data_IF_222580185262
#
_entry.id   IF_222580185262
#
_cell.length_a   1.000
_cell.length_b   1.000
_cell.length_c   1.000
_cell.angle_alpha   90.00
_cell.angle_beta   90.00
_cell.angle_gamma   90.00
#
_symmetry.space_group_name_H-M   'P 1'
#
loop_
_entity.id
_entity.type
_entity.pdbx_description
1 polymer ?
#
# COMPACT_ATOMS: atom_id res chain seq x y z
N UNK A 1 24.92 -15.44 -3.19
CA UNK A 1 24.18 -16.23 -2.16
C UNK A 1 22.72 -16.38 -2.32
N UNK A 2 22.60 -17.55 -1.69
CA UNK A 2 21.00 -17.96 -1.96
C UNK A 2 20.30 -17.39 -1.14
N UNK A 3 19.15 -16.28 -1.07
CA UNK A 3 18.46 -16.19 -0.25
C UNK A 3 17.66 -16.96 0.75
N UNK A 4 17.89 -17.35 2.39
CA UNK A 4 16.17 -18.94 2.66
C UNK A 4 15.08 -18.17 2.09
N UNK A 5 14.25 -18.99 2.09
CA UNK A 5 13.10 -18.94 2.02
C UNK A 5 12.16 -17.99 3.13
N UNK A 6 12.18 -17.81 4.35
CA UNK A 6 12.20 -17.15 4.96
C UNK A 6 12.83 -15.79 4.89
N UNK A 7 13.96 -15.54 4.46
CA UNK A 7 14.08 -13.89 4.08
C UNK A 7 13.18 -13.86 2.54
N UNK A 8 13.39 -14.34 1.81
CA UNK A 8 12.67 -13.96 0.54
C UNK A 8 11.06 -13.73 0.76
N UNK A 9 10.20 -14.73 1.39
CA UNK A 9 9.11 -13.95 1.86
C UNK A 9 8.93 -12.67 2.56
N UNK A 10 9.89 -12.67 3.43
CA UNK A 10 9.63 -11.19 4.29
C UNK A 10 9.53 -10.25 3.18
N UNK A 11 11.20 -10.31 2.36
CA UNK A 11 10.83 -9.21 1.53
C UNK A 11 9.68 -8.88 0.47
N UNK A 12 9.16 -10.16 0.23
CA UNK A 12 8.37 -10.12 -0.41
C UNK A 12 6.80 -9.25 -0.03
N UNK A 13 6.52 -10.23 1.53
CA UNK A 13 6.16 -9.04 2.33
C UNK A 13 6.38 -7.48 2.46
N UNK A 14 7.08 -6.92 2.50
CA UNK A 14 7.45 -5.84 3.01
C UNK A 14 7.57 -4.93 1.84
N UNK A 15 7.54 -5.51 0.53
CA UNK A 15 7.43 -4.82 -0.54
C UNK A 15 6.61 -4.89 -1.46
N UNK A 16 4.86 -5.90 -0.77
CA UNK A 16 3.86 -5.44 -1.11
C UNK A 16 3.29 -4.48 0.11
N UNK A 17 3.63 -4.35 1.12
CA UNK A 17 3.27 -3.74 2.32
C UNK A 17 3.82 -1.85 1.53
N UNK A 18 4.88 -1.84 1.46
CA UNK A 18 5.73 -0.61 1.04
C UNK A 18 4.59 0.72 -0.25
N UNK A 19 4.21 -0.50 -1.16
CA UNK A 19 3.96 -0.60 -2.70
C UNK A 19 2.40 -0.24 -2.10
N UNK A 20 2.02 -0.84 -1.32
CA UNK A 20 0.22 -0.52 -1.18
C UNK A 20 0.53 0.51 -0.19
N UNK A 21 1.17 1.05 0.31
CA UNK A 21 1.14 2.38 1.65
C UNK A 21 1.27 3.79 0.38
N UNK A 22 2.41 3.14 -0.58
CA UNK A 22 3.36 4.00 -1.33
C UNK A 22 1.79 4.99 -2.61
N UNK A 23 1.35 3.99 -3.09
CA UNK A 23 0.18 4.47 -3.84
C UNK A 23 -1.29 4.57 -3.21
N UNK A 24 -1.67 4.72 -1.90
CA UNK A 24 -2.28 4.65 -1.24
C UNK A 24 -2.24 6.73 -1.19
N UNK A 25 -0.68 6.70 -0.42
CA UNK A 25 -0.26 8.71 0.09
C UNK A 25 -0.76 9.05 -1.72
N UNK A 26 -0.18 8.61 -2.87
CA UNK A 26 -0.29 8.80 -4.22
C UNK A 26 -1.56 9.28 -3.99
N UNK A 27 -2.53 8.77 -4.20
CA UNK A 27 -3.96 8.78 -4.27
C UNK A 27 -4.30 9.91 -3.76
N UNK A 28 -3.93 10.02 -2.52
CA UNK A 28 -4.41 10.83 -1.45
C UNK A 28 -3.90 12.02 -1.34
N UNK A 29 -2.87 12.14 -2.30
CA UNK A 29 -1.89 13.53 -2.58
C UNK A 29 -2.59 14.18 -3.85
N UNK A 30 -2.50 13.20 -4.89
CA UNK A 30 -3.55 13.78 -6.23
C UNK A 30 -4.51 14.17 -6.03
N UNK A 31 -5.53 14.01 -4.97
CA UNK A 31 -6.98 14.30 -5.05
C UNK A 31 -7.02 15.40 -3.93
N UNK A 32 -6.42 15.03 -2.43
CA UNK A 32 -6.85 15.98 -1.33
C UNK A 32 -5.68 16.87 -0.57
N UNK A 33 -4.51 17.01 -2.02
CA UNK A 33 -3.74 17.89 -1.25
C UNK A 33 -3.21 16.99 0.13
N UNK A 34 -3.04 15.79 0.61
CA UNK A 34 -2.85 15.45 1.53
C UNK A 34 -0.94 15.28 1.50
N UNK A 35 -0.27 15.12 2.32
CA UNK A 35 1.11 15.93 2.47
C UNK A 35 1.42 15.09 4.09
N UNK A 36 2.46 15.09 4.40
CA UNK A 36 3.66 14.44 5.23
C UNK A 36 2.81 14.73 6.88
N UNK A 37 2.33 16.09 6.89
CA UNK A 37 1.41 15.91 8.57
C UNK A 37 -0.09 15.18 8.27
N UNK A 38 -0.46 14.67 7.34
CA UNK A 38 -1.79 14.15 7.36
C UNK A 38 -0.91 12.22 6.90
N UNK A 39 -0.58 12.04 6.40
CA UNK A 39 0.65 10.61 6.45
C UNK A 39 0.45 10.33 7.87
N UNK A 40 1.43 10.95 9.04
CA UNK A 40 1.88 10.68 9.49
C UNK A 40 0.66 10.84 10.85
N UNK A 41 -0.42 10.88 10.79
CA UNK A 41 -1.87 10.91 11.36
C UNK A 41 -2.60 9.43 10.80
N UNK A 42 -1.96 8.88 9.40
CA UNK A 42 -2.70 7.59 8.89
C UNK A 42 -1.60 6.69 9.66
N UNK A 43 -0.54 6.85 9.54
CA UNK A 43 0.42 5.77 9.95
C UNK A 43 0.38 5.67 11.76
N UNK A 44 0.32 7.11 12.49
CA UNK A 44 -0.14 6.71 14.19
C UNK A 44 -1.32 6.07 14.44
N UNK A 45 -2.28 6.17 13.70
CA UNK A 45 -3.54 5.12 13.45
C UNK A 45 -3.91 3.51 13.12
N UNK A 46 -2.76 3.51 12.31
CA UNK A 46 -2.72 2.36 11.66
C UNK A 46 -1.69 1.39 12.73
N UNK A 47 -0.69 2.08 13.13
CA UNK A 47 -0.06 1.52 14.56
C UNK A 47 -0.70 1.20 15.52
N UNK A 48 -1.55 2.47 16.36
CA UNK A 48 -2.77 1.74 17.21
C UNK A 48 -3.49 0.78 16.70
N UNK A 49 -4.11 0.60 15.59
CA UNK A 49 -4.80 -0.41 15.15
C UNK A 49 -4.37 -2.02 14.98
N UNK A 50 -3.12 -1.68 14.95
CA UNK A 50 -1.61 -3.04 15.10
C UNK A 50 -1.71 -2.92 16.70
N UNK A 51 -1.31 -2.58 17.17
CA UNK A 51 -1.37 -2.82 18.42
C UNK A 51 -2.58 -3.04 19.10
N UNK A 52 -3.67 -3.00 18.50
CA UNK A 52 -4.82 -3.33 18.87
C UNK A 52 -5.20 -4.97 18.37
N UNK A 53 -5.06 -5.42 17.41
CA UNK A 53 -4.91 -6.27 16.73
C UNK A 53 -4.09 -7.34 17.25
N UNK A 54 -2.68 -6.86 17.54
CA UNK A 54 -1.42 -8.06 18.30
C UNK A 54 -2.04 -9.39 17.78
N UNK A 55 -1.56 -9.94 16.67
CA UNK A 55 -1.86 -10.79 16.28
C UNK A 55 -3.23 -11.92 15.96
N UNK A 56 -4.03 -11.12 16.44
CA UNK A 56 -5.39 -12.01 17.24
C UNK A 56 -6.29 -11.58 15.74
N UNK A 57 -6.96 -12.66 15.04
CA UNK A 57 -7.56 -12.21 13.67
C UNK A 57 -8.58 -12.23 14.21
N UNK A 58 -9.58 -11.92 15.10
CA UNK A 58 -11.21 -11.87 15.43
C UNK A 58 -11.33 -10.56 15.41
N UNK A 59 -9.94 -9.45 16.31
CA UNK A 59 -10.14 -7.96 16.19
C UNK A 59 -9.29 -7.79 14.57
N UNK A 60 -8.92 -8.31 13.90
CA UNK A 60 -8.58 -7.57 12.61
C UNK A 60 -9.64 -7.38 11.88
N UNK A 61 -10.44 -8.87 11.82
CA UNK A 61 -11.75 -8.96 11.53
C UNK A 61 -12.85 -7.58 11.60
N UNK A 62 -12.80 -7.63 12.66
CA UNK A 62 -13.40 -6.39 13.13
C UNK A 62 -13.63 -4.91 12.24
N UNK A 63 -12.21 -4.73 11.79
CA UNK A 63 -11.92 -3.28 10.91
C UNK A 63 -12.36 -3.95 9.71
N UNK A 64 -12.37 -5.10 8.91
CA UNK A 64 -12.60 -5.61 7.71
C UNK A 64 -14.05 -5.79 7.60
N UNK A 65 -14.86 -6.01 8.56
CA UNK A 65 -16.22 -6.04 8.58
C UNK A 65 -16.45 -4.67 8.70
N UNK A 66 -16.03 -3.79 9.64
CA UNK A 66 -16.66 -2.59 9.55
C UNK A 66 -16.09 -2.08 8.06
N UNK A 67 -15.31 -2.35 7.16
CA UNK A 67 -15.04 -1.85 5.79
C UNK A 67 -15.85 -2.02 5.07
N UNK A 68 -16.51 -3.67 5.27
CA UNK A 68 -17.46 -4.16 4.26
C UNK A 68 -18.64 -3.12 4.91
N UNK A 69 -19.14 -2.96 5.61
CA UNK A 69 -19.97 -2.15 5.98
C UNK A 69 -20.19 -0.77 5.34
N UNK A 70 -18.62 -0.05 5.74
CA UNK A 70 -18.74 1.29 4.73
C UNK A 70 -18.64 1.09 2.94
N UNK A 71 -18.86 0.05 2.72
CA UNK A 71 -19.56 -0.09 0.98
C UNK A 71 -17.85 -0.30 0.34
N UNK A 72 -17.13 -1.01 0.73
CA UNK A 72 -15.44 -1.34 0.11
C UNK A 72 -16.22 -2.65 -0.60
N UNK A 73 -16.22 -1.83 -2.39
CA UNK A 73 -15.80 -3.31 -3.08
C UNK A 73 -14.81 -4.06 -3.63
N UNK A 74 -15.03 -5.26 -2.68
CA UNK A 74 -14.56 -6.57 -2.98
C UNK A 74 -13.80 -7.02 -3.93
N UNK A 75 -14.27 -6.55 -5.15
CA UNK A 75 -14.12 -6.68 -6.76
C UNK A 75 -12.51 -6.02 -6.68
N UNK A 76 -12.62 -4.74 -6.31
CA UNK A 76 -11.64 -3.52 -6.57
C UNK A 76 -10.48 -4.07 -5.90
N UNK A 77 -10.87 -3.98 -4.76
CA UNK A 77 -9.83 -4.12 -3.62
C UNK A 77 -8.69 -5.77 -4.58
N UNK A 78 -9.64 -7.02 -4.95
CA UNK A 78 -9.37 -8.23 -5.72
C UNK A 78 -7.98 -7.64 -6.61
N UNK A 79 -9.39 -7.12 -7.70
CA UNK A 79 -7.94 -6.47 -9.00
C UNK A 79 -6.85 -5.85 -8.37
N UNK A 80 -7.12 -4.75 -7.45
CA UNK A 80 -6.04 -4.01 -6.81
C UNK A 80 -4.75 -5.28 -6.65
N UNK A 81 -5.05 -6.02 -5.64
CA UNK A 81 -3.95 -6.92 -5.11
C UNK A 81 -3.55 -7.84 -6.07
N UNK A 82 -4.43 -8.57 -6.59
CA UNK A 82 -4.03 -9.36 -7.91
C UNK A 82 -2.97 -8.76 -8.84
N UNK A 83 -3.19 -7.12 -9.06
CA UNK A 83 -2.83 -6.82 -10.38
C UNK A 83 -0.98 -6.38 -9.80
N UNK A 84 -1.17 -5.93 -8.69
CA UNK A 84 0.11 -5.31 -7.77
C UNK A 84 1.02 -6.18 -7.60
N UNK A 85 0.25 -7.49 -7.13
CA UNK A 85 0.92 -8.43 -6.91
C UNK A 85 1.89 -9.53 -8.32
N UNK A 86 1.13 -8.64 -9.10
CA UNK A 86 1.92 -9.78 -10.59
C UNK A 86 2.65 -9.09 -10.92
N UNK A 87 2.79 -7.62 -11.09
CA UNK A 87 3.83 -6.32 -11.12
C UNK A 87 5.17 -6.43 -10.35
N UNK A 88 5.32 -7.40 -9.50
CA UNK A 88 6.36 -6.88 -8.12
C UNK A 88 6.89 -8.78 -8.35
N UNK A 89 6.26 -9.42 -9.45
CA UNK A 89 7.28 -10.58 -9.97
C UNK A 89 7.36 -11.60 -9.13
N UNK A 90 6.42 -11.99 -8.03
CA UNK A 90 6.39 -12.75 -6.87
C UNK A 90 6.25 -14.49 -6.99
N UNK A 91 6.90 -14.69 -7.44
CA UNK A 91 6.89 -16.52 -8.21
C UNK A 91 6.62 -17.48 -7.13
N UNK A 92 7.30 -17.38 -6.22
CA UNK A 92 7.10 -18.21 -5.01
C UNK A 92 6.04 -18.36 -4.08
N UNK A 93 5.77 -19.32 -3.94
CA UNK A 93 3.88 -19.84 -2.97
C UNK A 93 4.36 -19.07 -1.60
N UNK A 94 4.88 -19.66 -0.73
CA UNK A 94 4.71 -18.84 0.57
C UNK A 94 4.81 -17.44 0.53
N UNK A 95 6.09 -16.42 -0.74
CA UNK A 95 6.07 -15.27 -0.88
C UNK A 95 4.56 -14.83 -1.21
N UNK A 96 3.84 -15.64 -2.18
CA UNK A 96 2.63 -15.12 -2.76
C UNK A 96 1.34 -14.86 -1.69
N UNK A 97 1.69 -15.87 -0.74
CA UNK A 97 0.42 -16.01 0.60
C UNK A 97 0.86 -14.80 1.49
N UNK A 98 2.18 -14.62 1.59
CA UNK A 98 2.65 -13.34 2.54
C UNK A 98 2.41 -12.58 1.85
N UNK A 99 2.94 -11.52 0.69
CA UNK A 99 2.90 -10.24 -0.02
C UNK A 99 1.08 -10.12 0.21
N UNK A 100 -0.08 -10.97 -0.16
CA UNK A 100 -1.29 -10.82 -0.64
C UNK A 100 -1.52 -10.44 1.43
N UNK A 101 -1.64 -11.24 1.96
CA UNK A 101 -1.99 -11.23 3.68
C UNK A 101 -1.69 -9.59 3.67
N UNK A 102 -0.33 -9.20 3.17
CA UNK A 102 0.42 -7.69 3.50
C UNK A 102 -0.10 -6.62 3.31
N UNK A 103 -0.52 -6.93 1.68
CA UNK A 103 -1.38 -6.22 1.20
C UNK A 103 -2.69 -6.17 1.48
N UNK A 104 -3.53 -7.35 1.82
CA UNK A 104 -4.93 -6.85 2.48
C UNK A 104 -4.74 -6.23 3.68
N UNK A 105 -3.55 -6.85 4.61
CA UNK A 105 -3.72 -5.94 6.19
C UNK A 105 -3.48 -4.78 5.57
N UNK A 106 -2.76 -4.14 5.14
CA UNK A 106 -2.17 -2.60 4.74
C UNK A 106 -3.29 -1.63 4.05
N UNK A 107 -4.19 -1.94 3.44
CA UNK A 107 -5.11 -1.77 2.45
C UNK A 107 -5.97 -1.65 3.46
N UNK A 108 -6.69 -2.61 4.13
CA UNK A 108 -7.68 -2.34 4.92
C UNK A 108 -7.23 -1.65 5.93
N UNK A 109 -6.38 -1.46 6.78
CA UNK A 109 -5.98 -1.16 8.09
C UNK A 109 -5.94 0.71 7.36
N UNK A 110 -5.36 1.05 6.24
CA UNK A 110 -5.26 2.33 6.18
C UNK A 110 -6.37 2.96 5.38
N UNK A 111 -7.26 2.46 4.98
CA UNK A 111 -8.86 2.54 4.52
C UNK A 111 -9.42 3.13 5.64
N UNK A 112 -9.33 2.21 6.69
CA UNK A 112 -10.07 2.19 8.13
C UNK A 112 -9.71 3.31 8.72
N UNK A 113 -8.38 4.02 8.58
CA UNK A 113 -7.68 5.17 9.02
C UNK A 113 -8.38 6.42 8.87
N UNK A 114 -8.66 6.41 7.23
CA UNK A 114 -9.17 7.46 6.06
C UNK A 114 -11.09 7.54 6.85
N UNK A 115 -11.23 6.37 6.64
CA UNK A 115 -12.81 6.15 7.71
C UNK A 115 -12.97 6.45 8.77
N UNK A 116 -12.30 6.35 9.76
CA UNK A 116 -12.69 6.62 11.23
C UNK A 116 -11.92 8.15 10.91
N UNK A 117 -10.43 8.46 11.13
CA UNK A 117 -10.03 9.76 11.23
C UNK A 117 -9.53 10.94 10.57
N UNK A 118 -10.42 10.62 9.24
CA UNK A 118 -10.37 11.45 8.39
C UNK A 118 -12.51 11.80 7.64
N UNK A 119 -12.92 10.92 8.47
CA UNK A 119 -14.36 11.12 7.90
C UNK A 119 -14.72 10.72 6.36
N UNK A 120 -13.64 9.75 6.09
CA UNK A 120 -13.95 9.10 4.55
C UNK A 120 -15.41 8.23 4.82
N UNK A 121 -15.99 8.32 3.58
CA UNK A 121 -17.29 7.33 3.39
C UNK A 121 -17.20 6.93 1.89
N UNK A 122 -18.22 6.30 1.58
CA UNK A 122 -18.65 5.07 0.47
C UNK A 122 -18.27 5.62 -0.86
N UNK A 123 -18.64 7.27 -0.90
CA UNK A 123 -18.00 7.74 -2.48
C UNK A 123 -16.88 8.00 -2.36
N UNK A 124 -16.07 8.58 -1.61
CA UNK A 124 -14.58 8.80 -1.15
C UNK A 124 -13.57 7.57 -1.15
N UNK A 125 -13.76 6.48 -0.46
CA UNK A 125 -13.64 5.42 -0.12
C UNK A 125 -13.57 4.60 -1.97
N UNK A 126 -15.01 4.40 -2.40
CA UNK A 126 -14.71 4.07 -4.05
C UNK A 126 -13.99 4.90 -4.90
N UNK A 127 -13.90 6.03 -4.90
CA UNK A 127 -13.00 6.41 -5.94
C UNK A 127 -11.54 6.49 -5.28
N UNK A 128 -11.11 6.18 -3.89
CA UNK A 128 -9.42 5.57 -4.16
C UNK A 128 -9.51 4.57 -4.53
N UNK A 129 -10.20 3.14 -4.00
CA UNK A 129 -10.19 2.08 -4.82
C UNK A 129 -9.79 1.77 -6.24
N UNK A 130 -10.67 2.50 -6.98
CA UNK A 130 -11.09 2.81 -8.24
C UNK A 130 -9.24 3.39 -8.66
N UNK A 131 -8.83 4.12 -8.05
CA UNK A 131 -8.06 4.86 -8.50
C UNK A 131 -6.76 3.85 -8.00
N UNK A 132 -6.71 3.68 -6.71
CA UNK A 132 -5.58 2.06 -6.65
C UNK A 132 -5.64 1.39 -7.62
N UNK A 133 -6.56 0.84 -8.18
CA UNK A 133 -6.85 -0.23 -8.92
C UNK A 133 -5.94 0.09 -10.53
N UNK A 134 -6.57 1.36 -11.09
CA UNK A 134 -6.15 2.39 -12.07
C UNK A 134 -4.29 2.38 -11.26
N UNK A 135 -3.77 2.60 -10.85
CA UNK A 135 -2.29 2.80 -10.62
C UNK A 135 -1.91 1.15 -10.63
N UNK A 136 -2.41 0.52 -10.07
CA UNK A 136 -1.68 -1.23 -10.26
C UNK A 136 -1.92 -1.85 -11.58
N UNK A 137 -2.97 -1.36 -12.71
CA UNK A 137 -2.76 -1.81 -14.12
C UNK A 137 -1.68 -0.88 -14.70
N UNK A 138 -1.67 0.11 -14.45
CA UNK A 138 -0.08 0.92 -15.35
C UNK A 138 1.07 0.52 -14.60
N UNK A 139 1.37 0.29 -13.26
CA UNK A 139 2.01 -0.99 -13.02
C UNK A 139 2.57 -2.40 -13.87
N UNK A 140 1.48 -2.62 -13.81
CA UNK A 140 1.22 -3.86 -14.62
C UNK A 140 1.32 -4.34 -15.96
N UNK A 141 1.38 -3.00 -16.50
CA UNK A 141 1.10 -2.17 -18.06
C UNK A 141 2.91 -2.07 -18.32
N UNK A 142 3.53 -1.90 -17.48
CA UNK A 142 4.82 -1.18 -17.55
C UNK A 142 5.20 0.90 -17.80
N UNK A 143 3.99 1.03 -17.80
CA UNK A 143 4.01 2.54 -17.53
C UNK A 143 4.60 3.59 -17.31
N UNK A 144 4.19 2.94 -15.67
CA UNK A 144 4.89 4.03 -14.60
C UNK A 144 5.68 2.49 -13.64
N UNK A 145 6.52 2.55 -12.70
CA UNK A 145 7.49 1.74 -11.72
C UNK A 145 6.86 2.44 -10.34
N UNK A 146 7.15 2.04 -9.16
CA UNK A 146 6.82 1.52 -8.13
C UNK A 146 7.56 2.65 -7.20
N UNK A 147 9.11 2.47 -7.46
CA UNK A 147 10.12 3.62 -6.99
C UNK A 147 9.79 5.37 -7.64
N UNK A 148 8.83 4.75 -8.95
CA UNK A 148 8.41 6.54 -9.18
C UNK A 148 7.73 7.19 -8.50
N UNK A 149 6.59 6.09 -8.02
CA UNK A 149 5.53 6.92 -7.08
C UNK A 149 6.28 6.83 -5.82
N UNK A 150 7.10 6.34 -5.55
CA UNK A 150 8.25 6.64 -4.00
C UNK A 150 8.82 7.77 -3.92
N UNK A 151 9.42 8.16 -5.53
CA UNK A 151 10.09 9.54 -5.46
C UNK A 151 8.95 10.90 -5.49
N UNK A 152 7.89 10.47 -6.82
CA UNK A 152 7.11 11.61 -6.24
C UNK A 152 7.09 12.14 -4.73
N UNK A 153 6.56 11.13 -4.01
CA UNK A 153 6.33 11.01 -2.29
C UNK A 153 7.05 11.64 -1.23
N UNK A 154 8.43 11.37 -1.64
CA UNK A 154 9.53 11.67 -1.54
C UNK A 154 9.92 13.58 -1.33
N UNK A 155 10.01 13.42 -2.54
CA UNK A 155 10.19 15.06 -2.96
C UNK A 155 9.10 16.00 -2.93
N UNK A 156 7.90 15.57 -3.19
CA UNK A 156 6.57 16.21 -2.60
C UNK A 156 5.84 16.36 -1.34
N UNK A 157 6.40 15.57 -0.60
CA UNK A 157 5.78 14.78 0.60
C UNK A 157 6.96 14.77 1.76
N UNK A 158 7.91 14.70 1.38
CA UNK A 158 9.57 14.65 2.48
C UNK A 158 9.22 12.87 2.82
N UNK A 159 7.93 12.24 2.54
CA UNK A 159 7.96 11.12 2.95
C UNK A 159 9.00 9.90 2.18
N UNK A 160 9.72 9.21 3.59
CA UNK A 160 11.10 8.30 2.69
C UNK A 160 10.67 6.66 2.90
N UNK A 161 10.94 6.25 1.90
CA UNK A 161 11.19 4.39 1.71
C UNK A 161 11.83 4.35 1.31
N UNK A 162 12.35 2.83 2.34
CA UNK A 162 13.92 2.46 2.74
C UNK A 162 13.85 1.68 1.28
N UNK A 163 12.79 0.94 0.50
CA UNK A 163 12.63 0.55 -0.81
C UNK A 163 13.15 1.48 -1.46
N UNK A 164 13.08 2.51 -1.56
CA UNK A 164 13.12 3.56 -2.62
C UNK A 164 15.09 4.04 -2.31
N UNK A 165 15.33 4.27 -1.43
CA UNK A 165 17.07 4.39 -0.94
C UNK A 165 17.89 2.99 -1.35
N UNK A 166 17.01 1.70 -1.26
CA UNK A 166 18.14 0.39 -1.63
C UNK A 166 17.74 0.58 -2.86
N UNK A 167 17.05 0.92 -3.68
CA UNK A 167 17.07 0.94 -5.35
C UNK A 167 17.66 1.65 -5.81
N UNK A 168 17.92 3.25 -5.64
CA UNK A 168 18.83 4.32 -5.94
C UNK A 168 20.39 4.19 -5.89
N UNK A 169 20.77 3.28 -4.90
CA UNK A 169 21.76 2.96 -4.26
C UNK A 169 22.57 1.56 -5.61
N UNK A 170 21.41 0.94 -6.28
CA UNK A 170 21.56 0.21 -6.72
C UNK A 170 21.46 0.32 -8.10
N UNK A 171 20.29 1.37 -8.51
CA UNK A 171 20.32 1.19 -10.19
C UNK A 171 20.59 2.95 -10.28
N UNK A 172 21.15 4.18 -9.57
CA UNK A 172 21.58 5.28 -9.48
C UNK A 172 19.86 6.31 -9.40
N UNK A 173 20.35 7.29 -9.23
CA UNK A 173 19.15 8.25 -8.42
C UNK A 173 18.04 8.44 -9.46
N UNK A 174 16.77 8.33 -9.07
CA UNK A 174 15.94 8.16 -10.23
C UNK A 174 15.17 9.62 -9.99
N UNK A 175 15.49 10.24 -11.56
CA UNK A 175 14.65 11.46 -11.77
C UNK A 175 13.50 11.50 -12.55
N UNK A 176 12.24 11.87 -11.95
CA UNK A 176 11.09 12.10 -11.87
C UNK A 176 10.86 13.82 -12.88
N UNK A 177 11.69 14.67 -11.89
CA UNK A 177 11.57 15.82 -13.08
C UNK A 177 12.63 16.07 -13.78
N UNK A 178 12.37 16.51 -14.73
CA UNK A 178 13.13 16.81 -15.50
C UNK A 178 13.16 18.64 -15.63
#
# INVERSE_FOLDING_TARGET
>A
MQLSNQARRHIAVNAAIASTQVLIYQALHDRYGFGRGRFAKIDAAVDEYSRHINHDGDRYNTYRDAMDAAGLDLRLKQDFIRWLKKSLGISGKAENTGAEAGMEYTYTLMLYALYDVFGFRQNRLRWLQEKLKFYAWLILDGEVMIPEFMKCMEIECGQKFENLESWEQKYGELKIYG
#
